data_IF_192606666794
#
_entry.id   IF_192606666794
#
_cell.length_a   1.000
_cell.length_b   1.000
_cell.length_c   1.000
_cell.angle_alpha   90.00
_cell.angle_beta   90.00
_cell.angle_gamma   90.00
#
_symmetry.space_group_name_H-M   'P 1'
#
loop_
_entity.id
_entity.type
_entity.pdbx_description
1 polymer ?
#
# COMPACT_ATOMS: atom_id res chain seq x y z
N UNK A 1 -12.09 -12.57 23.71
CA UNK A 1 -13.02 -13.54 23.72
C UNK A 1 -14.55 -12.92 23.48
N UNK A 2 -14.87 -12.30 24.34
CA UNK A 2 -16.18 -11.63 24.12
C UNK A 2 -16.54 -11.70 22.74
N UNK A 3 -15.70 -10.65 22.01
CA UNK A 3 -16.42 -10.20 21.14
C UNK A 3 -16.67 -11.05 19.55
N UNK A 4 -15.64 -12.61 19.71
CA UNK A 4 -15.77 -13.82 19.15
C UNK A 4 -16.51 -14.66 19.30
N UNK A 5 -17.49 -14.62 20.65
CA UNK A 5 -18.42 -15.16 20.98
C UNK A 5 -19.89 -14.23 20.29
N UNK A 6 -20.08 -12.94 20.13
CA UNK A 6 -20.74 -12.04 20.20
C UNK A 6 -20.79 -12.42 18.24
N UNK A 7 -19.49 -12.45 17.82
CA UNK A 7 -20.05 -11.92 16.59
C UNK A 7 -19.72 -13.58 16.01
N UNK A 8 -19.88 -14.36 16.32
CA UNK A 8 -20.27 -16.20 16.50
C UNK A 8 -21.93 -16.20 16.41
N UNK A 9 -22.47 -15.53 16.99
CA UNK A 9 -23.89 -15.91 17.62
C UNK A 9 -24.85 -14.83 16.61
N UNK A 10 -24.12 -13.26 16.62
CA UNK A 10 -24.59 -13.13 15.52
C UNK A 10 -24.82 -13.75 14.00
N UNK A 11 -23.83 -13.72 13.40
CA UNK A 11 -23.63 -14.40 12.63
C UNK A 11 -24.52 -15.52 12.42
N UNK A 12 -24.68 -16.83 13.26
CA UNK A 12 -25.52 -17.93 13.30
C UNK A 12 -27.07 -17.08 13.03
N UNK A 13 -27.50 -16.19 13.63
CA UNK A 13 -28.95 -15.43 13.91
C UNK A 13 -29.19 -14.79 12.12
N UNK A 14 -28.42 -14.25 11.74
CA UNK A 14 -28.11 -13.77 10.08
C UNK A 14 -28.53 -15.37 9.38
N UNK A 15 -27.63 -16.23 9.49
CA UNK A 15 -27.84 -17.55 8.39
C UNK A 15 -29.22 -18.28 9.23
N UNK A 16 -29.63 -18.35 10.05
CA UNK A 16 -31.18 -19.02 10.62
C UNK A 16 -32.36 -17.98 9.79
N UNK A 17 -31.76 -17.34 9.89
CA UNK A 17 -33.14 -16.03 9.54
C UNK A 17 -33.31 -15.60 7.81
N UNK A 18 -31.97 -16.10 7.25
CA UNK A 18 -31.38 -15.71 5.80
C UNK A 18 -32.42 -17.58 5.50
N UNK A 19 -31.88 -18.70 5.95
CA UNK A 19 -32.19 -20.02 5.72
C UNK A 19 -33.59 -20.06 5.97
N UNK A 20 -34.67 -19.57 6.85
CA UNK A 20 -36.04 -19.01 6.58
C UNK A 20 -36.61 -18.62 6.07
N UNK A 21 -36.14 -17.42 5.11
CA UNK A 21 -36.89 -16.11 4.56
C UNK A 21 -36.72 -17.11 2.96
N UNK A 22 -35.10 -17.96 2.61
CA UNK A 22 -35.02 -18.91 1.36
C UNK A 22 -36.01 -19.97 1.31
N UNK A 23 -36.59 -20.80 2.31
CA UNK A 23 -37.81 -21.64 2.85
C UNK A 23 -38.61 -21.41 2.23
N UNK A 24 -39.34 -19.92 2.74
CA UNK A 24 -40.51 -19.42 2.52
C UNK A 24 -40.64 -18.70 1.10
N UNK A 25 -39.61 -18.16 0.44
CA UNK A 25 -39.64 -17.25 -0.71
C UNK A 25 -39.08 -17.81 -1.73
N UNK A 26 -37.79 -18.61 -1.63
CA UNK A 26 -36.90 -19.55 -2.56
C UNK A 26 -36.52 -18.16 -3.14
N UNK A 27 -36.18 -17.29 -2.50
CA UNK A 27 -34.96 -15.97 -2.73
C UNK A 27 -33.83 -15.78 -1.77
N UNK A 28 -32.71 -15.82 -2.02
CA UNK A 28 -31.68 -15.08 -0.84
C UNK A 28 -31.86 -13.74 -0.79
N UNK A 29 -31.76 -13.06 0.21
CA UNK A 29 -31.51 -11.52 0.71
C UNK A 29 -29.97 -11.40 1.05
N UNK A 30 -29.39 -12.21 0.95
CA UNK A 30 -27.57 -11.55 1.52
C UNK A 30 -26.75 -10.53 0.97
N UNK A 31 -27.18 -10.51 -0.42
CA UNK A 31 -26.52 -9.49 -1.14
C UNK A 31 -27.01 -7.95 -0.60
N UNK A 32 -28.13 -8.13 -0.69
CA UNK A 32 -29.04 -6.94 -0.12
C UNK A 32 -28.39 -6.33 1.07
N UNK A 33 -28.43 -7.72 2.61
CA UNK A 33 -27.67 -7.56 3.73
C UNK A 33 -26.56 -7.02 3.73
N UNK A 34 -25.20 -7.38 2.34
CA UNK A 34 -24.49 -7.30 2.53
C UNK A 34 -24.00 -5.83 2.26
N UNK A 35 -24.89 -5.48 1.07
CA UNK A 35 -24.85 -4.31 0.73
C UNK A 35 -25.44 -3.11 1.67
N UNK A 36 -25.90 -3.22 2.50
CA UNK A 36 -26.97 -2.66 3.38
C UNK A 36 -25.81 -2.37 4.50
N UNK A 37 -24.90 -3.20 5.39
CA UNK A 37 -23.80 -3.33 6.33
C UNK A 37 -22.70 -2.56 5.86
N UNK A 38 -22.41 -2.43 4.09
CA UNK A 38 -21.34 -2.51 3.37
C UNK A 38 -21.54 -0.52 3.17
N UNK A 39 -22.87 -0.32 3.17
CA UNK A 39 -23.35 1.12 3.46
C UNK A 39 -22.98 1.60 4.76
N UNK A 40 -22.83 1.10 5.57
CA UNK A 40 -22.29 1.60 7.32
C UNK A 40 -20.96 1.23 7.70
N UNK A 41 -20.32 0.79 6.30
CA UNK A 41 -18.90 0.06 7.16
C UNK A 41 -17.92 1.12 6.37
N UNK A 42 -18.27 2.46 7.39
CA UNK A 42 -17.75 3.44 7.38
C UNK A 42 -16.45 4.07 8.94
N UNK A 43 -15.59 4.23 8.35
CA UNK A 43 -14.76 4.78 10.11
C UNK A 43 -13.96 6.02 10.19
N UNK A 44 -14.02 6.81 10.52
CA UNK A 44 -13.33 8.65 11.12
C UNK A 44 -12.26 8.27 11.91
N UNK A 45 -11.71 8.88 11.25
CA UNK A 45 -10.01 9.52 11.95
C UNK A 45 -9.82 10.58 11.86
N UNK A 46 -9.10 11.21 12.67
CA UNK A 46 -8.72 12.36 12.74
C UNK A 46 -7.55 12.41 12.06
N UNK A 47 -6.90 13.21 11.27
CA UNK A 47 -5.56 13.30 10.62
C UNK A 47 -5.22 14.45 10.50
N UNK A 48 -4.20 15.22 11.05
CA UNK A 48 -3.56 16.38 10.97
C UNK A 48 -4.87 17.55 11.19
N UNK A 49 -5.93 18.09 12.15
CA UNK A 49 -6.96 17.84 12.19
C UNK A 49 -7.94 17.92 11.37
N UNK A 50 -8.07 17.13 10.92
CA UNK A 50 -8.96 17.00 9.69
C UNK A 50 -9.90 15.55 9.82
N UNK A 51 -10.86 15.74 9.97
CA UNK A 51 -12.18 14.58 9.93
C UNK A 51 -11.98 13.40 8.74
N UNK A 52 -10.88 12.74 8.56
CA UNK A 52 -11.05 11.72 7.02
C UNK A 52 -12.10 10.76 7.72
N UNK A 53 -12.63 10.67 6.64
CA UNK A 53 -13.77 9.48 6.51
C UNK A 53 -12.49 7.58 5.40
N UNK A 54 -12.73 6.60 6.47
CA UNK A 54 -12.79 5.60 5.33
C UNK A 54 -13.34 4.62 5.15
N UNK A 55 -13.59 3.79 4.20
CA UNK A 55 -14.71 2.94 3.77
C UNK A 55 -13.27 1.44 4.74
N UNK A 56 -14.22 0.72 5.53
CA UNK A 56 -13.51 -0.59 5.69
C UNK A 56 -14.35 -1.51 5.99
N UNK A 57 -14.19 -2.55 4.78
CA UNK A 57 -15.39 -3.84 4.15
C UNK A 57 -14.79 -4.66 5.51
N UNK A 58 -13.68 -4.91 5.79
CA UNK A 58 -13.37 -5.74 6.59
C UNK A 58 -12.25 -6.02 8.04
N UNK A 59 -11.62 -6.85 9.06
CA UNK A 59 -11.60 -6.15 9.99
C UNK A 59 -10.12 -5.88 9.48
N UNK A 60 -9.37 -6.22 8.68
CA UNK A 60 -7.92 -6.00 8.63
C UNK A 60 -7.90 -4.62 7.49
N UNK A 61 -8.96 -4.02 6.50
CA UNK A 61 -8.64 -2.44 6.84
C UNK A 61 -9.08 -1.30 7.89
N UNK A 62 -9.94 -2.09 8.68
CA UNK A 62 -10.34 -1.52 10.11
C UNK A 62 -8.91 -1.75 11.15
N UNK A 63 -8.17 -2.39 10.96
CA UNK A 63 -6.85 -2.46 11.74
C UNK A 63 -6.09 -1.31 11.47
N UNK A 64 -5.72 -1.53 9.92
CA UNK A 64 -5.06 -0.98 9.63
C UNK A 64 -5.17 0.80 10.01
N UNK A 65 -5.88 1.29 9.87
CA UNK A 65 -7.42 2.60 9.67
C UNK A 65 -6.41 2.78 11.89
N UNK A 66 -7.01 1.68 12.37
CA UNK A 66 -7.07 2.15 13.97
C UNK A 66 -5.12 2.08 14.43
N UNK A 67 -4.61 1.72 13.57
CA UNK A 67 -2.85 1.48 13.94
C UNK A 67 -2.23 2.32 12.86
N UNK A 68 -3.01 3.05 12.23
CA UNK A 68 -2.24 4.27 11.50
C UNK A 68 -0.94 5.27 11.92
N UNK A 69 -1.31 5.65 13.06
CA UNK A 69 -0.30 6.60 13.55
C UNK A 69 0.76 5.39 14.29
N UNK A 70 1.00 4.22 14.40
CA UNK A 70 1.02 3.06 15.20
C UNK A 70 2.43 2.51 14.48
N UNK A 71 1.81 1.73 13.01
CA UNK A 71 2.25 1.05 12.38
C UNK A 71 4.09 1.26 11.93
N UNK A 72 3.81 2.58 11.42
CA UNK A 72 5.01 3.05 10.43
C UNK A 72 4.90 4.37 11.13
N UNK A 73 5.54 5.08 12.34
CA UNK A 73 5.18 6.36 12.33
C UNK A 73 6.71 7.04 11.99
N UNK A 74 7.74 6.16 11.53
CA UNK A 74 8.76 6.75 10.80
C UNK A 74 8.41 7.11 9.60
N UNK A 75 7.71 6.59 8.88
CA UNK A 75 7.14 7.02 7.35
C UNK A 75 5.92 8.66 7.59
N UNK A 76 5.45 8.63 8.48
CA UNK A 76 4.52 9.71 8.96
C UNK A 76 5.93 10.93 9.22
N UNK A 77 6.93 10.63 9.96
CA UNK A 77 7.96 11.64 10.35
C UNK A 77 9.10 11.53 8.87
N UNK A 78 9.14 10.97 8.08
CA UNK A 78 9.55 11.41 6.85
C UNK A 78 8.86 12.22 5.98
N UNK A 79 7.27 11.99 5.86
CA UNK A 79 6.64 13.05 5.32
C UNK A 79 6.60 14.12 6.07
N UNK A 80 6.28 14.43 7.18
CA UNK A 80 6.80 15.52 7.76
C UNK A 80 8.32 16.61 7.19
N UNK A 81 8.82 15.86 7.03
CA UNK A 81 10.36 16.38 6.84
C UNK A 81 10.34 17.00 5.39
N UNK A 82 9.22 16.41 4.93
CA UNK A 82 9.16 17.25 3.08
C UNK A 82 9.40 18.38 2.83
N UNK A 83 10.18 19.04 2.02
CA UNK A 83 10.43 20.34 1.83
C UNK A 83 9.43 21.35 1.75
N UNK A 84 8.91 22.22 2.15
CA UNK A 84 7.60 23.06 2.04
C UNK A 84 7.79 23.95 0.58
N UNK A 85 7.17 23.33 -0.23
CA UNK A 85 7.39 23.92 -1.72
C UNK A 85 5.97 24.17 -2.53
N UNK A 86 5.72 24.84 -3.37
CA UNK A 86 5.08 24.79 -4.35
C UNK A 86 5.02 23.57 -5.35
N UNK A 87 4.09 22.48 -5.63
CA UNK A 87 4.17 21.44 -7.15
C UNK A 87 5.17 20.54 -6.28
N UNK A 88 5.33 20.13 -5.26
CA UNK A 88 5.66 19.01 -4.67
C UNK A 88 4.96 17.20 -5.68
N UNK A 89 5.87 16.44 -6.02
CA UNK A 89 5.38 15.41 -6.39
C UNK A 89 5.73 14.40 -5.19
N UNK A 90 5.34 13.62 -4.80
CA UNK A 90 5.23 12.60 -3.94
C UNK A 90 4.76 11.06 -4.88
N UNK A 91 5.52 10.13 -5.17
CA UNK A 91 5.37 9.10 -5.39
C UNK A 91 5.41 7.68 -4.49
N UNK A 92 3.56 6.87 -4.23
CA UNK A 92 3.79 6.37 -3.32
C UNK A 92 3.40 5.04 -4.16
N UNK A 93 4.35 4.04 -4.16
CA UNK A 93 4.68 2.71 -4.68
C UNK A 93 4.50 1.79 -3.62
N UNK A 94 2.86 1.09 -3.99
CA UNK A 94 2.73 0.09 -3.07
C UNK A 94 1.45 0.88 -1.93
N UNK A 95 0.64 1.94 -2.18
CA UNK A 95 -0.04 2.40 -2.04
C UNK A 95 -1.59 2.24 -1.16
N UNK A 96 -1.50 1.02 -1.21
CA UNK A 96 -2.55 -0.06 -0.53
C UNK A 96 -4.17 0.83 -0.30
N UNK A 97 -4.63 0.68 0.95
CA UNK A 97 -5.72 1.26 1.32
C UNK A 97 -5.59 3.18 1.19
N UNK A 98 -4.57 3.60 0.93
CA UNK A 98 -4.54 5.02 0.78
C UNK A 98 -4.03 5.83 1.62
N UNK A 99 -3.37 5.07 3.11
CA UNK A 99 -3.26 6.15 4.22
C UNK A 99 -1.90 7.09 3.78
N UNK A 100 -0.89 6.83 3.59
CA UNK A 100 0.08 7.74 3.09
C UNK A 100 -0.29 8.70 1.97
N UNK A 101 -0.46 8.54 1.19
CA UNK A 101 -1.06 8.82 0.35
C UNK A 101 -1.99 10.50 0.53
N UNK A 102 -2.87 9.56 1.35
CA UNK A 102 -3.81 10.82 2.26
C UNK A 102 -3.72 11.44 2.79
N UNK A 103 -2.50 11.15 3.60
CA UNK A 103 -1.61 11.93 4.92
C UNK A 103 -0.69 12.59 4.60
N UNK A 104 0.47 12.67 3.17
CA UNK A 104 0.83 13.74 2.42
C UNK A 104 0.15 14.50 1.77
N UNK A 105 -1.38 14.38 1.47
CA UNK A 105 -2.12 15.27 0.56
C UNK A 105 -2.74 16.24 1.47
N UNK A 106 -2.61 15.93 2.76
CA UNK A 106 -3.28 16.85 4.17
C UNK A 106 -2.42 17.34 4.70
N UNK A 107 -0.67 17.25 4.63
CA UNK A 107 0.34 18.11 5.50
C UNK A 107 0.71 18.71 4.02
N UNK A 108 0.94 18.40 3.20
CA UNK A 108 1.40 19.31 2.18
C UNK A 108 0.70 19.60 0.77
N UNK A 109 -0.26 20.56 1.25
CA UNK A 109 -1.50 21.10 0.66
C UNK A 109 -1.18 21.57 -1.14
N UNK A 110 0.01 21.58 -1.46
CA UNK A 110 0.24 22.05 -2.90
C UNK A 110 0.90 21.08 -3.33
N UNK A 111 0.99 19.27 -2.90
CA UNK A 111 1.34 18.69 -3.57
C UNK A 111 0.56 18.11 -4.40
N UNK A 112 1.61 17.12 -5.32
CA UNK A 112 0.77 16.01 -6.10
C UNK A 112 1.11 14.70 -5.81
N UNK A 113 0.09 13.84 -5.26
CA UNK A 113 0.51 12.49 -4.86
C UNK A 113 0.36 11.72 -6.03
N UNK A 114 1.15 10.54 -6.42
CA UNK A 114 0.77 9.42 -7.30
C UNK A 114 0.89 7.91 -6.88
N UNK A 115 -0.65 7.85 -6.58
CA UNK A 115 -0.84 6.32 -5.34
C UNK A 115 -0.62 5.42 -6.93
N UNK A 116 0.66 4.76 -6.69
CA UNK A 116 0.49 3.50 -7.35
C UNK A 116 -0.20 2.13 -6.83
N UNK A 117 -0.93 1.64 -6.90
CA UNK A 117 -1.81 0.21 -6.61
C UNK A 117 -1.81 -1.00 -7.43
N UNK A 118 -1.81 -1.97 -7.77
CA UNK A 118 -2.15 -2.69 -8.88
C UNK A 118 -3.46 -3.56 -8.34
N UNK A 119 -3.16 -3.96 -6.82
CA UNK A 119 -4.29 -4.95 -6.60
C UNK A 119 -5.68 -4.21 -7.43
N UNK A 120 -6.62 -5.27 -7.24
CA UNK A 120 -7.84 -4.93 -7.77
C UNK A 120 -8.74 -5.33 -6.40
N UNK A 121 -8.42 -5.90 -5.30
CA UNK A 121 -9.00 -5.65 -4.24
C UNK A 121 -8.75 -4.43 -3.58
N UNK A 122 -7.29 -3.91 -3.31
CA UNK A 122 -6.77 -2.73 -2.49
C UNK A 122 -7.32 -1.58 -3.18
N UNK A 123 -7.58 -1.29 -4.95
CA UNK A 123 -7.81 -0.30 -5.62
C UNK A 123 -9.19 -0.23 -5.22
N UNK A 124 -10.33 -0.86 -5.13
CA UNK A 124 -11.50 -0.42 -4.38
C UNK A 124 -11.34 0.44 -3.33
N UNK A 125 -10.60 -0.27 -2.47
CA UNK A 125 -11.03 0.37 -1.15
C UNK A 125 -9.97 2.32 -1.37
N UNK A 126 -9.08 2.13 -1.88
CA UNK A 126 -7.78 3.03 -2.11
C UNK A 126 -8.82 4.23 -3.03
N UNK A 127 -9.62 3.96 -3.86
CA UNK A 127 -10.40 4.81 -5.39
C UNK A 127 -11.92 5.17 -3.82
N UNK A 128 -12.23 4.72 -3.29
CA UNK A 128 -13.10 4.91 -2.61
C UNK A 128 -12.92 5.72 -1.40
N UNK A 129 -11.34 5.74 -0.66
CA UNK A 129 -10.83 6.63 0.55
C UNK A 129 -10.74 7.76 0.05
N UNK A 130 -10.04 7.87 -1.43
CA UNK A 130 -10.08 9.18 -2.24
C UNK A 130 -11.49 9.81 -2.40
N UNK A 131 -11.91 9.30 -3.34
CA UNK A 131 -13.25 10.46 -3.20
C UNK A 131 -13.94 10.63 -2.76
N UNK A 132 -14.36 9.39 -1.48
CA UNK A 132 -15.35 10.16 0.15
C UNK A 132 -14.86 11.03 0.44
N UNK A 133 -13.37 11.61 0.56
CA UNK A 133 -12.52 13.08 1.21
C UNK A 133 -12.47 14.07 0.28
N UNK A 134 -12.63 13.79 -0.85
CA UNK A 134 -12.69 15.21 -2.23
C UNK A 134 -11.03 15.11 -2.74
N UNK A 135 -10.33 14.40 -2.53
CA UNK A 135 -8.72 14.45 -2.51
C UNK A 135 -8.62 13.56 -4.43
N UNK A 136 -8.97 14.04 -4.87
CA UNK A 136 -9.18 13.10 -6.38
C UNK A 136 -8.51 14.00 -7.04
N UNK A 137 -9.04 15.58 -6.45
CA UNK A 137 -7.16 16.47 -7.36
C UNK A 137 -5.94 16.49 -7.04
N UNK A 138 -6.08 15.88 -6.07
CA UNK A 138 -4.23 15.91 -5.17
C UNK A 138 -3.88 14.30 -5.51
N UNK A 139 -4.37 13.61 -5.62
CA UNK A 139 -3.99 12.38 -5.35
C UNK A 139 -4.79 11.41 -6.94
N UNK A 140 -3.64 11.09 -7.37
CA UNK A 140 -4.35 10.52 -9.08
C UNK A 140 -3.98 8.84 -8.35
N UNK A 141 -4.54 7.66 -8.66
CA UNK A 141 -4.26 6.62 -8.73
C UNK A 141 -3.87 5.82 -10.24
N UNK A 142 -3.00 5.14 -10.11
CA UNK A 142 -2.13 4.42 -11.18
C UNK A 142 -2.25 3.47 -10.49
N UNK A 143 -2.68 2.22 -11.78
CA UNK A 143 -3.44 1.07 -11.34
C UNK A 143 -1.94 0.02 -12.34
N UNK A 144 -0.81 0.82 -12.77
CA UNK A 144 0.06 0.06 -13.13
C UNK A 144 1.36 -0.37 -11.68
N UNK A 145 1.53 -1.74 -12.17
CA UNK A 145 2.35 -2.39 -11.00
C UNK A 145 3.70 -1.44 -11.98
N UNK A 146 5.13 -1.51 -11.21
CA UNK A 146 6.33 -1.17 -11.50
C UNK A 146 6.99 -2.45 -11.34
N UNK A 147 7.99 -2.35 -12.52
CA UNK A 147 9.04 -3.40 -12.11
C UNK A 147 10.31 -2.89 -13.01
N UNK A 148 11.63 -3.84 -13.41
CA UNK A 148 12.63 -3.21 -14.28
C UNK A 148 12.37 -3.86 -15.82
N UNK A 149 10.96 -4.12 -15.90
CA UNK A 149 10.56 -4.70 -17.53
C UNK A 149 9.83 -3.40 -18.05
N UNK A 150 9.72 -3.03 -18.98
CA UNK A 150 9.09 -1.96 -19.98
C UNK A 150 7.74 -2.47 -20.41
N UNK A 151 6.55 -1.96 -20.58
CA UNK A 151 5.51 -2.40 -21.20
C UNK A 151 5.29 -3.55 -21.38
N UNK A 152 4.94 -4.71 -20.13
CA UNK A 152 4.55 -6.43 -20.81
C UNK A 152 3.93 -6.86 -19.31
N UNK A 153 2.73 -7.62 -19.96
CA UNK A 153 1.83 -8.23 -19.04
C UNK A 153 2.56 -9.24 -18.64
N UNK A 154 2.39 -8.99 -17.57
CA UNK A 154 3.11 -10.12 -16.22
C UNK A 154 2.42 -10.51 -15.06
N UNK A 155 2.31 -11.82 -14.47
CA UNK A 155 1.28 -12.33 -13.85
C UNK A 155 1.54 -11.21 -12.68
N UNK A 156 0.47 -10.77 -12.04
CA UNK A 156 -0.26 -10.31 -10.55
C UNK A 156 -0.16 -11.68 -9.84
N UNK A 157 -0.12 -11.82 -8.45
CA UNK A 157 0.04 -12.68 -8.00
C UNK A 157 -0.57 -12.12 -6.63
N UNK A 158 -1.49 -12.51 -5.86
CA UNK A 158 -2.17 -12.46 -4.60
C UNK A 158 -2.31 -13.37 -3.95
N UNK A 159 -1.70 -13.17 -2.36
CA UNK A 159 -1.68 -13.83 -1.13
C UNK A 159 -3.00 -14.00 -0.85
N UNK A 160 -4.09 -12.99 -0.88
CA UNK A 160 -5.56 -13.33 -0.31
C UNK A 160 -6.29 -12.52 -1.27
N UNK A 161 -7.38 -13.03 -1.06
CA UNK A 161 -8.73 -12.13 -1.49
C UNK A 161 -9.27 -10.67 -0.87
N UNK A 162 -8.61 -10.64 0.28
CA UNK A 162 -9.12 -9.54 1.06
C UNK A 162 -8.55 -8.06 1.09
N UNK A 163 -9.28 -7.12 0.82
CA UNK A 163 -9.62 -6.25 0.82
C UNK A 163 -8.06 -5.25 2.37
N UNK A 164 -7.49 -4.47 1.26
CA UNK A 164 -6.04 -4.44 2.66
C UNK A 164 -4.92 -5.29 2.80
N UNK A 165 -5.05 -6.26 1.74
CA UNK A 165 -3.85 -7.58 1.77
C UNK A 165 -2.61 -7.22 1.25
N UNK A 166 -2.17 -7.31 1.91
CA UNK A 166 -0.07 -7.34 1.75
C UNK A 166 0.31 -8.63 0.71
N UNK A 167 1.72 -8.50 0.86
CA UNK A 167 2.69 -9.61 0.64
C UNK A 167 2.02 -10.35 -0.67
N UNK A 168 2.02 -9.23 -2.12
CA UNK A 168 1.94 -9.44 -3.40
C UNK A 168 2.73 -9.75 -3.99
N UNK A 169 2.88 -10.30 -5.05
CA UNK A 169 4.39 -10.00 -6.32
C UNK A 169 3.53 -9.77 -7.79
N UNK A 170 4.80 -9.20 -8.25
CA UNK A 170 4.25 -8.58 -9.78
C UNK A 170 5.50 -9.31 -10.69
N UNK A 171 5.08 -10.47 -11.66
CA UNK A 171 6.23 -10.87 -12.57
C UNK A 171 7.29 -11.61 -11.56
N UNK A 172 7.41 -11.88 -10.13
CA UNK A 172 7.98 -12.93 -9.49
C UNK A 172 7.48 -14.27 -8.88
N UNK A 173 8.46 -14.77 -8.90
CA UNK A 173 8.10 -16.53 -8.62
C UNK A 173 8.90 -16.48 -6.96
N UNK A 174 8.59 -15.41 -6.23
CA UNK A 174 9.41 -15.13 -5.28
C UNK A 174 8.77 -14.47 -4.05
N UNK A 175 8.18 -14.56 -2.92
CA UNK A 175 7.68 -13.64 -2.17
C UNK A 175 8.71 -12.46 -1.29
N UNK A 176 8.39 -12.07 -0.34
CA UNK A 176 8.93 -10.90 0.67
C UNK A 176 10.14 -11.29 1.15
N UNK A 177 10.34 -13.03 1.64
CA UNK A 177 11.33 -14.03 2.24
C UNK A 177 12.27 -14.14 0.94
N UNK A 178 11.98 -13.90 -0.27
CA UNK A 178 12.70 -14.98 -1.24
C UNK A 178 12.70 -15.89 -1.60
N UNK A 179 11.25 -16.37 -0.87
CA UNK A 179 10.80 -18.26 -0.85
C UNK A 179 9.78 -17.95 -2.44
N UNK A 180 9.77 -19.63 -2.62
CA UNK A 180 8.47 -19.53 -3.73
C UNK A 180 7.03 -19.05 -3.31
N UNK A 181 6.88 -18.12 -4.04
CA UNK A 181 5.10 -17.45 -3.62
C UNK A 181 4.28 -18.68 -3.61
N UNK A 182 3.22 -18.50 -3.16
CA UNK A 182 1.88 -19.42 -2.92
C UNK A 182 0.78 -18.53 -3.02
N UNK A 183 0.45 -18.31 -4.14
CA UNK A 183 -0.85 -17.44 -4.33
C UNK A 183 -2.04 -17.99 -4.38
N UNK A 184 -3.10 -16.93 -3.79
CA UNK A 184 -4.61 -17.36 -3.74
C UNK A 184 -5.29 -16.74 -5.23
N UNK A 185 -4.67 -16.12 -5.84
CA UNK A 185 -5.26 -15.41 -7.21
C UNK A 185 -4.40 -14.97 -8.20
N UNK A 186 -4.35 -15.26 -9.55
CA UNK A 186 -3.74 -14.75 -10.42
C UNK A 186 -4.05 -14.17 -11.23
N UNK A 187 -3.58 -13.21 -12.09
CA UNK A 187 -4.05 -12.33 -13.32
C UNK A 187 -2.99 -11.60 -13.95
N UNK A 188 -3.43 -11.64 -15.03
CA UNK A 188 -2.28 -11.08 -16.36
C UNK A 188 -2.29 -9.60 -15.77
N UNK A 189 -1.76 -8.61 -15.77
CA UNK A 189 -1.68 -6.88 -15.97
C UNK A 189 -0.67 -6.55 -16.46
N UNK A 190 -0.84 -5.51 -17.18
CA UNK A 190 0.51 -4.38 -18.07
C UNK A 190 0.81 -3.73 -17.00
N UNK A 191 2.45 -3.89 -16.99
CA UNK A 191 3.20 -3.55 -15.74
C UNK A 191 4.24 -2.44 -16.85
N UNK A 192 4.79 -1.81 -16.49
CA UNK A 192 6.02 -0.54 -16.83
C UNK A 192 7.19 -0.50 -15.60
N UNK A 193 7.76 0.44 -16.08
CA UNK A 193 9.44 1.34 -15.17
C UNK A 193 9.02 2.35 -15.02
N UNK A 194 9.83 2.67 -14.52
CA UNK A 194 9.66 4.31 -13.92
C UNK A 194 10.39 4.97 -15.14
N UNK A 195 11.26 4.39 -15.86
CA UNK A 195 12.27 5.17 -16.81
C UNK A 195 11.18 5.79 -17.84
N UNK A 196 10.39 4.23 -18.16
CA UNK A 196 9.35 4.32 -19.12
C UNK A 196 7.91 6.03 -19.18
N UNK A 197 7.63 6.16 -17.83
CA UNK A 197 6.43 6.65 -17.48
C UNK A 197 7.06 8.22 -17.26
N UNK A 198 8.46 8.32 -16.98
CA UNK A 198 9.04 10.03 -17.21
C UNK A 198 9.32 10.00 -18.07
N UNK A 199 10.01 9.15 -19.14
CA UNK A 199 10.58 9.38 -20.62
C UNK A 199 9.40 9.80 -21.78
N UNK A 200 8.14 9.35 -21.15
CA UNK A 200 6.95 9.63 -22.59
C UNK A 200 6.68 10.67 -21.67
N UNK A 201 6.48 11.61 -20.57
CA UNK A 201 6.19 12.49 -20.28
C UNK A 201 4.51 12.12 -19.37
N UNK A 202 4.53 10.72 -19.30
CA UNK A 202 2.98 10.25 -18.87
C UNK A 202 2.98 10.77 -17.19
N UNK A 203 4.20 10.94 -16.40
CA UNK A 203 4.33 11.57 -15.00
C UNK A 203 6.01 12.25 -14.78
N UNK A 204 5.79 13.28 -14.10
CA UNK A 204 6.59 14.15 -13.95
C UNK A 204 7.66 13.57 -12.91
N UNK A 205 9.12 14.06 -12.55
CA UNK A 205 9.71 12.85 -12.19
C UNK A 205 9.39 13.54 -10.54
N UNK A 206 9.62 12.72 -9.75
CA UNK A 206 8.92 12.73 -7.92
C UNK A 206 10.15 13.87 -7.32
N UNK A 207 9.83 14.39 -6.01
CA UNK A 207 10.47 14.92 -5.13
C UNK A 207 10.63 13.61 -4.35
N UNK A 208 9.76 13.27 -3.71
CA UNK A 208 9.59 11.80 -2.90
C UNK A 208 9.56 10.86 -3.34
N UNK A 209 10.00 9.79 -2.94
CA UNK A 209 9.30 8.40 -3.26
C UNK A 209 9.19 7.48 -2.02
N UNK A 210 8.29 6.80 -1.74
CA UNK A 210 8.10 5.29 -1.14
C UNK A 210 7.41 4.28 -1.68
N UNK A 211 8.82 3.14 -1.51
CA UNK A 211 8.60 2.19 -2.15
C UNK A 211 8.43 0.80 -1.25
N UNK A 212 7.17 0.02 -1.08
CA UNK A 212 6.50 -0.94 -0.43
C UNK A 212 5.38 -1.67 -1.13
N UNK A 213 6.50 -2.63 -1.97
CA UNK A 213 5.35 -3.82 -2.67
C UNK A 213 5.64 -4.80 -2.24
N UNK A 214 6.31 -5.43 -0.91
CA UNK A 214 6.68 -6.92 -0.79
C UNK A 214 7.63 -7.57 -1.55
N UNK A 215 8.62 -7.43 -1.93
CA UNK A 215 10.01 -8.28 -2.35
C UNK A 215 10.76 -7.31 -3.58
N UNK A 216 9.88 -6.33 -4.57
CA UNK A 216 10.43 -6.27 -5.57
C UNK A 216 11.52 -4.73 -5.86
N UNK A 217 11.09 -4.30 -4.77
CA UNK A 217 11.60 -3.08 -4.00
C UNK A 217 13.14 -2.72 -5.52
N UNK A 218 13.84 -3.32 -5.45
CA UNK A 218 15.36 -3.45 -6.11
C UNK A 218 15.13 -3.40 -7.92
N UNK A 219 14.13 -4.35 -8.22
CA UNK A 219 13.28 -4.42 -9.50
C UNK A 219 13.12 -2.92 -9.95
N UNK A 220 11.97 -2.47 -8.87
CA UNK A 220 11.29 -1.15 -9.43
C UNK A 220 12.91 0.25 -9.52
N UNK A 221 13.64 -0.04 -8.66
CA UNK A 221 14.29 0.87 -8.66
C UNK A 221 15.22 0.89 -9.70
N UNK A 222 16.29 -0.65 -9.93
CA UNK A 222 16.41 -0.73 -11.25
C UNK A 222 15.88 0.22 -12.69
N UNK A 223 14.44 -0.30 -12.79
CA UNK A 223 13.52 0.61 -13.55
C UNK A 223 13.99 2.20 -13.41
N UNK A 224 13.79 2.23 -12.67
CA UNK A 224 14.21 3.73 -12.23
C UNK A 224 15.67 4.56 -12.62
N UNK A 225 16.53 3.76 -12.74
CA UNK A 225 18.38 3.90 -12.95
C UNK A 225 18.48 5.01 -13.82
N UNK A 226 17.42 5.07 -15.12
CA UNK A 226 18.10 6.77 -15.47
C UNK A 226 17.99 8.00 -14.52
N UNK A 227 16.59 7.96 -14.31
CA UNK A 227 16.21 9.44 -13.14
C UNK A 227 16.38 9.30 -11.61
N UNK A 228 16.96 7.77 -10.86
CA UNK A 228 17.31 8.07 -9.78
C UNK A 228 18.33 9.00 -9.52
N UNK A 229 19.49 9.17 -10.59
CA UNK A 229 20.51 10.38 -10.44
C UNK A 229 20.06 11.90 -10.56
N UNK A 230 18.71 11.94 -10.84
CA UNK A 230 18.00 13.49 -11.16
C UNK A 230 18.18 13.96 -9.57
N UNK A 231 18.38 14.96 -9.74
CA UNK A 231 18.90 15.97 -8.14
C UNK A 231 17.32 16.41 -7.90
N UNK A 232 16.07 16.59 -8.60
CA UNK A 232 14.70 17.12 -8.17
C UNK A 232 14.38 15.65 -7.24
N UNK A 233 14.79 13.99 -7.40
CA UNK A 233 14.87 13.35 -6.56
C UNK A 233 15.50 13.40 -4.99
N UNK A 234 14.81 14.13 -3.99
CA UNK A 234 15.43 14.36 -2.55
C UNK A 234 15.69 13.28 -2.11
N UNK A 235 14.47 12.18 -1.34
CA UNK A 235 14.75 11.53 -0.33
C UNK A 235 13.57 10.25 -0.78
N UNK A 236 13.83 8.63 -0.49
CA UNK A 236 13.40 8.04 -1.19
C UNK A 236 13.14 7.02 0.51
N UNK A 237 11.59 6.34 1.00
CA UNK A 237 11.49 5.23 1.87
C UNK A 237 11.49 3.98 1.36
N UNK A 238 12.48 2.87 1.77
CA UNK A 238 12.07 2.11 0.96
C UNK A 238 11.81 0.65 1.80
N UNK A 239 11.29 0.39 1.67
CA UNK A 239 11.03 -1.47 2.55
C UNK A 239 12.22 -2.38 2.51
N UNK A 240 12.96 -2.91 3.02
CA UNK A 240 13.67 -3.87 2.88
C UNK A 240 13.46 -4.96 3.98
N UNK A 241 13.49 -6.31 3.98
CA UNK A 241 13.88 -7.28 4.46
C UNK A 241 15.29 -7.60 4.50
N UNK A 242 15.69 -7.44 5.55
CA UNK A 242 16.90 -8.02 5.67
C UNK A 242 17.67 -9.29 5.24
N UNK A 243 16.82 -10.48 5.86
CA UNK A 243 16.65 -11.60 5.43
C UNK A 243 16.81 -11.86 3.88
N UNK A 244 15.83 -11.22 3.51
CA UNK A 244 16.22 -11.35 1.90
C UNK A 244 17.35 -11.16 1.06
N UNK A 245 18.43 -11.23 1.23
CA UNK A 245 19.75 -10.67 1.00
C UNK A 245 19.91 -10.02 -0.80
N UNK A 246 19.44 -10.78 -1.61
CA UNK A 246 19.30 -9.91 -3.29
C UNK A 246 18.70 -8.81 -2.89
N UNK A 247 17.23 -8.70 -2.40
CA UNK A 247 16.90 -7.69 -2.22
C UNK A 247 17.58 -6.50 -1.86
N UNK A 248 18.34 -6.76 -0.61
CA UNK A 248 18.77 -5.48 0.70
C UNK A 248 20.02 -5.30 0.03
N UNK A 249 21.24 -6.01 -0.97
CA UNK A 249 22.33 -5.80 -1.15
C UNK A 249 22.29 -4.94 -2.70
N UNK A 250 21.03 -5.38 -3.94
CA UNK A 250 20.86 -4.13 -4.83
C UNK A 250 20.25 -3.10 -4.64
N UNK A 251 18.90 -2.89 -3.23
CA UNK A 251 18.91 -1.63 -3.25
C UNK A 251 20.04 -0.96 -2.77
N UNK A 252 20.57 -1.06 -1.84
CA UNK A 252 22.06 -0.64 -0.87
C UNK A 252 22.75 0.07 -2.82
N UNK A 253 23.32 -1.05 -2.93
CA UNK A 253 24.25 -0.70 -4.22
C UNK A 253 23.68 0.38 -5.33
N UNK A 254 22.28 -0.02 -5.44
CA UNK A 254 21.77 0.99 -6.40
C UNK A 254 21.81 2.29 -5.89
N UNK A 255 21.12 2.65 -4.47
CA UNK A 255 21.24 4.32 -3.78
C UNK A 255 22.60 4.67 -3.54
N UNK A 256 23.60 3.71 -3.40
CA UNK A 256 24.71 4.50 -3.37
C UNK A 256 25.32 4.67 -4.72
N UNK A 257 25.32 4.34 -5.39
CA UNK A 257 25.41 4.73 -7.07
C UNK A 257 24.67 5.78 -7.40
N UNK A 258 24.11 6.40 -6.77
CA UNK A 258 23.05 7.19 -7.60
C UNK A 258 23.23 8.67 -6.03
N UNK A 259 24.22 8.16 -5.44
CA UNK A 259 24.21 9.43 -4.31
C UNK A 259 23.87 9.59 -3.00
N UNK A 260 22.66 8.29 -3.16
CA UNK A 260 21.79 8.56 -1.72
C UNK A 260 22.58 7.87 -0.67
N UNK A 261 22.78 8.58 0.83
CA UNK A 261 22.94 7.70 1.81
C UNK A 261 21.93 7.48 2.93
N UNK A 262 22.07 6.75 3.39
CA UNK A 262 20.77 6.03 4.73
C UNK A 262 21.16 7.29 5.43
N UNK A 263 19.41 7.97 5.66
CA UNK A 263 19.03 8.92 6.78
C UNK A 263 19.06 8.13 8.37
N UNK A 264 17.88 7.12 8.22
CA UNK A 264 17.86 6.39 8.91
C UNK A 264 17.05 5.13 8.63
N UNK A 265 17.49 3.86 9.80
CA UNK A 265 16.79 2.87 9.09
C UNK A 265 15.86 2.38 10.46
N UNK A 266 14.59 2.47 10.40
CA UNK A 266 13.87 2.08 11.14
C UNK A 266 12.50 0.87 11.34
N UNK A 267 11.98 0.71 12.26
CA UNK A 267 11.03 -0.67 11.89
C UNK A 267 9.73 -0.18 13.33
N UNK A 268 9.01 -0.74 12.51
CA UNK A 268 7.69 -0.87 13.90
C UNK A 268 7.73 -1.98 14.66
N UNK A 269 8.09 -1.73 16.04
CA UNK A 269 8.23 -2.30 17.32
C UNK A 269 6.94 -2.71 17.83
N UNK A 270 6.22 -1.76 17.97
CA UNK A 270 4.83 -1.34 18.88
C UNK A 270 3.86 -2.68 18.59
N UNK A 271 3.79 -2.17 17.07
CA UNK A 271 3.10 -3.29 16.36
C UNK A 271 3.21 -4.60 16.59
N UNK A 272 4.28 -5.17 16.01
CA UNK A 272 4.72 -6.70 16.04
C UNK A 272 5.61 -6.89 16.93
N UNK A 273 5.70 -6.28 17.90
CA UNK A 273 6.55 -6.81 19.32
C UNK A 273 7.92 -7.21 18.92
N UNK A 274 8.82 -6.88 20.02
CA UNK A 274 10.51 -7.31 19.70
C UNK A 274 10.79 -9.03 19.54
N UNK A 275 9.48 -9.40 19.01
CA UNK A 275 9.79 -10.68 19.32
C UNK A 275 10.51 -11.25 17.75
N UNK A 276 12.12 -11.50 18.10
CA UNK A 276 13.06 -11.88 17.23
C UNK A 276 12.57 -13.33 16.41
N UNK A 277 11.55 -13.71 16.73
CA UNK A 277 10.66 -15.10 15.75
C UNK A 277 9.97 -14.49 14.84
N UNK A 278 9.47 -13.51 14.78
CA UNK A 278 8.08 -13.08 14.01
C UNK A 278 8.57 -12.65 12.36
N UNK A 279 7.94 -13.04 11.80
CA UNK A 279 8.32 -13.26 10.40
C UNK A 279 9.03 -11.61 9.82
N UNK A 280 8.40 -11.13 10.33
CA UNK A 280 8.25 -9.21 10.09
C UNK A 280 9.28 -8.48 11.00
N UNK A 281 10.19 -9.29 11.78
CA UNK A 281 11.00 -8.96 12.54
C UNK A 281 12.79 -8.69 11.83
N UNK A 282 12.81 -8.65 10.70
CA UNK A 282 13.66 -8.17 9.92
C UNK A 282 13.35 -7.44 8.54
N UNK A 283 12.04 -6.87 8.81
CA UNK A 283 11.73 -6.35 7.53
C UNK A 283 11.56 -4.48 7.92
N UNK A 284 12.49 -3.41 7.40
CA UNK A 284 12.73 -1.88 7.91
C UNK A 284 12.32 -1.22 6.93
N UNK A 285 11.92 0.04 7.21
CA UNK A 285 11.83 0.87 6.46
C UNK A 285 13.18 1.96 6.05
N UNK A 286 13.98 1.83 5.60
CA UNK A 286 15.13 3.10 4.93
C UNK A 286 14.48 4.20 4.40
N UNK A 287 14.86 5.32 5.05
CA UNK A 287 14.97 6.26 4.44
C UNK A 287 16.61 6.41 4.26
N UNK A 288 16.51 6.87 2.62
CA UNK A 288 17.72 7.82 1.56
C UNK A 288 17.58 9.31 1.20
N UNK A 289 18.63 9.74 1.73
CA UNK A 289 18.40 11.32 1.00
C UNK A 289 20.13 11.70 0.60
N UNK A 290 20.21 12.90 -0.04
CA UNK A 290 21.40 13.32 -0.66
C UNK A 290 21.38 14.59 0.20
#
# INVERSE_FOLDING_TARGET
MIKKIIFFLSSKCIFLIEKLIFLTTNKSFLAWHKEFIESLSYKKIEILNSKISFFVPNHLVEWRVDTFYKTEPETLEWIDSFENKDNLVFWDIGANIGLYSIYNSLKNKNSATIAFEPSTSNLRVLSRNISINNLDSKIKIFTLPLTNVENKFLTMKESTFQEGGAMHSFGGSFDFEGKRFSSKMNYKIFGTNINFLIDNKILDIPDYIKIDVDGIEHLILEGGSKYLKDKKIKSLSVEINENFTEQRTKVLDIMEKNNFKILHKKQDVDTFGYNSKHIYSKIFNYVFAR
#
